data_IF_000746318979
#
_entry.id   IF_000746318979
#
_cell.length_a   1.000
_cell.length_b   1.000
_cell.length_c   1.000
_cell.angle_alpha   90.00
_cell.angle_beta   90.00
_cell.angle_gamma   90.00
#
_symmetry.space_group_name_H-M   'P 1'
#
loop_
_entity.id
_entity.type
_entity.pdbx_description
1 polymer ?
#
# COMPACT_ATOMS: atom_id res chain seq x y z
N UNK A 1 5.75 7.10 -3.30
CA UNK A 1 5.22 5.86 -2.98
C UNK A 1 6.18 5.62 -1.89
N UNK A 2 5.66 5.76 -1.22
CA UNK A 2 7.14 5.65 0.26
C UNK A 2 6.72 4.36 1.19
N UNK A 3 8.01 3.85 1.31
CA UNK A 3 8.13 2.83 1.81
C UNK A 3 8.67 2.99 3.19
N UNK A 4 7.87 2.67 4.14
CA UNK A 4 8.18 2.89 5.75
C UNK A 4 8.55 2.05 6.60
N UNK A 5 10.19 1.95 7.04
CA UNK A 5 10.30 1.10 8.03
C UNK A 5 11.00 1.77 9.45
N UNK A 6 10.18 1.13 10.59
CA UNK A 6 10.23 1.92 11.73
C UNK A 6 11.37 1.38 12.85
N UNK A 7 12.73 1.96 13.24
CA UNK A 7 13.32 1.21 14.19
C UNK A 7 12.40 1.81 15.55
N UNK A 8 12.11 0.83 16.86
CA UNK A 8 11.34 0.91 17.90
C UNK A 8 12.10 0.44 18.73
N UNK A 9 12.47 0.83 19.70
CA UNK A 9 12.71 0.62 21.17
C UNK A 9 11.27 0.44 22.15
N UNK A 10 10.54 -0.59 22.59
CA UNK A 10 9.09 -0.60 22.89
C UNK A 10 8.64 -2.07 22.67
N UNK A 11 7.67 -2.34 23.76
CA UNK A 11 6.87 -3.53 23.17
C UNK A 11 5.84 -3.17 21.79
N UNK A 12 5.79 -3.86 21.15
CA UNK A 12 4.98 -3.42 19.93
C UNK A 12 3.54 -4.05 20.84
N UNK A 13 2.33 -2.75 20.24
CA UNK A 13 0.82 -3.42 20.65
C UNK A 13 0.43 -3.84 19.01
N UNK A 14 -0.19 -4.73 18.71
CA UNK A 14 -0.28 -4.99 17.33
C UNK A 14 -1.68 -5.27 17.17
N UNK A 15 -1.83 -3.85 16.89
CA UNK A 15 -3.25 -3.30 16.32
C UNK A 15 -2.58 -2.37 14.66
N UNK A 16 -2.78 -2.66 13.58
CA UNK A 16 -2.56 -2.34 12.66
C UNK A 16 -3.28 -0.61 12.52
N UNK A 17 -4.05 -0.14 12.83
CA UNK A 17 -4.63 0.84 13.01
C UNK A 17 -4.30 1.80 14.57
N UNK A 18 -3.53 1.05 15.60
CA UNK A 18 -2.85 1.72 16.44
C UNK A 18 -1.35 2.20 16.01
N UNK A 19 -0.79 1.58 14.92
CA UNK A 19 0.69 1.61 14.54
C UNK A 19 0.78 3.12 14.22
N UNK A 20 -0.03 3.59 13.25
CA UNK A 20 0.24 5.40 12.96
C UNK A 20 -0.15 6.11 14.44
N UNK A 21 -1.46 5.86 15.29
CA UNK A 21 -1.29 6.84 16.05
C UNK A 21 -0.40 6.09 17.49
N UNK A 22 0.30 5.72 17.65
CA UNK A 22 1.51 5.42 18.40
C UNK A 22 2.73 6.37 17.80
N UNK A 23 3.08 6.37 16.32
CA UNK A 23 3.53 7.41 16.00
C UNK A 23 3.42 8.64 16.47
N UNK A 24 2.09 8.87 16.62
CA UNK A 24 1.35 10.74 16.63
C UNK A 24 2.00 10.68 18.58
N UNK A 25 2.15 9.64 19.25
CA UNK A 25 2.15 9.68 20.37
C UNK A 25 3.45 9.57 21.00
N UNK A 26 4.83 9.56 20.16
CA UNK A 26 6.08 9.49 20.71
C UNK A 26 6.45 8.26 21.59
N UNK A 27 6.00 7.38 21.05
CA UNK A 27 6.52 5.76 20.98
C UNK A 27 7.23 4.65 20.29
N UNK A 28 7.70 5.67 19.35
CA UNK A 28 8.68 5.20 17.99
C UNK A 28 9.75 6.17 18.47
N UNK A 29 10.74 5.63 18.82
CA UNK A 29 12.26 6.34 19.20
C UNK A 29 12.88 6.64 17.81
N UNK A 30 12.93 6.23 17.01
CA UNK A 30 13.66 6.66 15.34
C UNK A 30 12.47 5.85 14.70
N UNK A 31 12.14 6.68 13.81
CA UNK A 31 11.14 6.45 12.31
C UNK A 31 12.29 6.34 11.44
N UNK A 32 12.42 5.89 10.21
CA UNK A 32 12.95 5.91 9.11
C UNK A 32 12.30 5.55 7.81
N UNK A 33 12.50 6.49 7.03
CA UNK A 33 11.48 6.65 5.66
C UNK A 33 12.36 6.50 4.30
N UNK A 34 12.07 5.48 3.76
CA UNK A 34 12.56 5.37 2.33
C UNK A 34 11.70 4.85 1.46
N UNK A 35 12.16 5.92 0.22
CA UNK A 35 11.52 6.10 -0.88
C UNK A 35 12.73 6.22 -2.04
N UNK A 36 12.55 5.65 -3.24
CA UNK A 36 13.29 5.83 -4.57
C UNK A 36 13.20 7.17 -5.22
N UNK A 37 11.87 7.39 -4.97
CA UNK A 37 11.84 9.26 -5.73
C UNK A 37 12.54 10.40 -4.84
N UNK A 38 13.16 10.93 -5.28
CA UNK A 38 13.30 12.32 -4.86
C UNK A 38 12.22 13.62 -4.59
N UNK A 39 11.35 12.95 -5.54
CA UNK A 39 9.86 13.92 -5.19
C UNK A 39 9.18 14.12 -4.16
N UNK A 40 9.16 12.00 -3.68
CA UNK A 40 8.57 11.62 -2.63
C UNK A 40 8.85 11.97 -1.13
N UNK A 41 10.26 11.70 -1.66
CA UNK A 41 11.55 12.44 -0.31
C UNK A 41 11.39 13.58 0.36
N UNK A 42 11.49 14.99 -0.95
CA UNK A 42 11.15 15.70 -0.71
C UNK A 42 9.90 16.34 -0.44
N UNK A 43 8.70 15.37 -0.31
CA UNK A 43 7.15 16.46 0.46
C UNK A 43 7.49 15.41 1.82
N UNK A 44 8.17 14.41 1.62
CA UNK A 44 8.60 13.57 3.34
C UNK A 44 9.23 14.27 4.52
N UNK A 45 10.34 14.44 3.92
CA UNK A 45 10.94 15.65 4.88
C UNK A 45 10.10 16.95 4.86
N UNK A 46 9.37 17.71 4.31
CA UNK A 46 8.72 19.00 4.59
C UNK A 46 7.49 18.15 5.93
N UNK A 47 7.08 16.87 5.68
CA UNK A 47 6.10 16.81 6.09
C UNK A 47 6.42 16.34 7.77
N UNK A 48 7.33 15.77 7.69
CA UNK A 48 8.30 14.82 8.81
C UNK A 48 9.55 16.58 9.69
N UNK A 49 9.52 17.53 9.19
CA UNK A 49 10.04 18.42 9.29
C UNK A 49 10.17 18.67 11.29
N UNK A 50 9.16 18.60 11.91
CA UNK A 50 9.33 19.28 13.50
C UNK A 50 9.02 17.96 14.22
N UNK A 51 9.92 16.67 13.48
CA UNK A 51 9.86 15.37 14.05
C UNK A 51 11.43 15.08 13.73
N UNK A 52 12.22 15.72 15.04
CA UNK A 52 13.39 15.05 15.74
C UNK A 52 13.38 13.24 15.19
N UNK A 53 13.04 12.56 15.61
CA UNK A 53 12.98 11.05 15.67
C UNK A 53 12.41 10.60 14.34
N UNK A 54 12.70 11.35 12.96
CA UNK A 54 12.11 10.81 11.57
C UNK A 54 13.49 10.96 10.69
N UNK A 55 13.97 9.86 10.14
CA UNK A 55 14.63 10.46 9.16
C UNK A 55 14.32 9.80 7.16
N UNK A 56 14.87 10.89 6.85
CA UNK A 56 13.64 10.39 5.34
C UNK A 56 15.18 10.41 4.57
N UNK A 57 15.58 9.12 4.01
CA UNK A 57 16.47 8.38 3.51
C UNK A 57 15.77 8.46 1.64
N UNK A 58 17.07 8.48 0.68
CA UNK A 58 16.42 8.02 -0.59
C UNK A 58 16.88 6.70 -0.88
N UNK A 59 16.79 5.71 -1.30
CA UNK A 59 17.20 4.51 -1.40
C UNK A 59 16.21 3.28 -2.32
N UNK A 60 16.26 2.53 -2.87
CA UNK A 60 15.99 1.35 -3.53
C UNK A 60 15.60 0.52 -2.88
N UNK A 61 15.06 -0.75 -3.41
CA UNK A 61 14.68 -1.71 -2.53
C UNK A 61 15.29 -2.75 -2.30
N UNK A 62 16.36 -2.88 -3.84
CA UNK A 62 17.75 -3.92 -3.53
C UNK A 62 18.54 -3.26 -3.25
N UNK A 63 18.60 -2.07 -2.28
CA UNK A 63 19.45 -1.48 -1.84
C UNK A 63 19.23 -0.81 -1.30
N UNK A 64 18.86 -1.21 0.04
CA UNK A 64 18.13 -0.65 0.97
C UNK A 64 19.24 0.09 2.43
N UNK A 65 19.54 1.27 2.46
CA UNK A 65 21.02 1.92 3.60
C UNK A 65 20.60 1.94 4.80
N UNK A 66 20.26 0.62 5.23
CA UNK A 66 20.07 0.22 6.86
C UNK A 66 20.43 -0.98 6.58
N UNK A 67 21.26 -1.30 8.29
CA UNK A 67 22.22 -2.44 8.31
C UNK A 67 20.87 -3.81 8.71
N UNK A 68 21.12 -4.79 8.39
CA UNK A 68 20.52 -5.74 8.92
C UNK A 68 20.73 -6.44 10.30
N UNK A 69 19.39 -7.14 10.25
CA UNK A 69 18.83 -7.25 12.10
C UNK A 69 19.10 -5.69 12.85
N UNK A 70 18.64 -4.53 12.48
CA UNK A 70 18.50 -3.88 13.21
C UNK A 70 16.99 -3.17 13.39
N UNK A 71 16.53 -3.27 12.97
CA UNK A 71 14.86 -2.78 13.12
C UNK A 71 13.81 -3.63 13.80
N UNK A 72 13.47 -3.02 14.73
CA UNK A 72 12.35 -3.64 15.41
C UNK A 72 11.02 -3.64 15.18
N UNK A 73 10.67 -3.72 14.07
CA UNK A 73 9.47 -2.99 13.03
C UNK A 73 9.80 -2.56 11.39
N UNK A 74 8.88 -3.20 10.84
CA UNK A 74 9.31 -2.95 9.28
C UNK A 74 7.32 -3.20 8.81
N UNK A 75 7.06 -1.77 7.63
CA UNK A 75 6.10 -2.01 7.51
C UNK A 75 5.90 -1.31 5.99
N UNK A 76 5.29 -2.33 4.93
CA UNK A 76 5.24 -1.57 3.49
C UNK A 76 3.51 -1.72 3.38
N UNK A 77 3.10 -0.63 2.99
CA UNK A 77 1.58 -0.22 2.49
C UNK A 77 1.62 -0.02 1.15
N UNK A 78 1.25 -0.64 0.34
CA UNK A 78 1.11 -0.25 -0.94
C UNK A 78 1.74 -0.03 -2.41
N UNK A 79 2.90 -0.77 -1.62
CA UNK A 79 4.11 -0.12 -2.48
C UNK A 79 4.72 -1.20 -2.88
N UNK A 80 5.11 -2.56 -2.44
CA UNK A 80 5.99 -3.28 -3.14
C UNK A 80 5.56 -4.07 -4.47
N UNK A 81 4.02 -4.08 -4.78
CA UNK A 81 3.51 -4.63 -6.21
C UNK A 81 3.83 -3.59 -7.40
N UNK A 82 4.17 -3.09 -6.95
CA UNK A 82 5.16 -1.74 -8.05
C UNK A 82 6.82 -2.45 -8.21
N UNK A 83 6.92 -3.02 -8.02
CA UNK A 83 8.71 -4.02 -7.91
C UNK A 83 8.92 -5.01 -8.77
N UNK A 84 9.67 -5.02 -9.96
CA UNK A 84 9.26 -6.31 -10.72
C UNK A 84 8.96 -7.55 -10.20
N UNK A 85 10.45 -7.50 -9.23
CA UNK A 85 10.32 -9.06 -7.85
C UNK A 85 9.92 -8.26 -6.41
N UNK A 86 8.68 -8.70 -6.89
CA UNK A 86 8.25 -8.34 -5.26
C UNK A 86 8.00 -9.50 -4.35
N UNK A 87 8.43 -10.66 -4.59
CA UNK A 87 9.27 -12.03 -3.76
C UNK A 87 10.77 -11.18 -2.77
N UNK A 88 11.68 -11.25 -4.10
CA UNK A 88 13.03 -10.15 -3.68
C UNK A 88 12.88 -9.03 -2.85
N UNK A 89 11.82 -8.22 -3.37
CA UNK A 89 11.34 -6.94 -2.76
C UNK A 89 10.95 -6.94 -0.93
N UNK A 90 10.02 -8.02 -0.79
CA UNK A 90 9.91 -8.67 0.69
C UNK A 90 10.90 -8.75 1.58
N UNK A 91 11.44 -9.61 0.97
CA UNK A 91 12.98 -10.29 1.63
C UNK A 91 13.93 -9.62 1.37
N UNK A 92 13.92 -8.31 0.75
CA UNK A 92 15.18 -7.20 1.21
C UNK A 92 14.38 -6.75 2.44
N UNK A 93 13.25 -6.33 2.50
CA UNK A 93 12.75 -5.44 4.11
C UNK A 93 12.96 -6.73 5.11
N UNK A 94 13.20 -7.71 4.59
CA UNK A 94 12.83 -8.88 6.03
C UNK A 94 13.84 -9.26 6.78
N UNK A 95 15.45 -9.04 5.41
CA UNK A 95 16.34 -8.77 6.13
C UNK A 95 16.76 -7.49 7.05
N UNK A 96 16.25 -7.01 7.13
CA UNK A 96 16.44 -5.22 7.95
C UNK A 96 15.73 -5.76 9.88
N UNK A 97 14.99 -6.59 9.62
CA UNK A 97 14.33 -7.02 10.74
C UNK A 97 15.10 -7.42 11.76
N UNK A 98 15.10 -7.59 13.12
CA UNK A 98 15.65 -8.58 14.04
C UNK A 98 14.49 -9.79 13.47
N UNK A 99 15.37 -10.96 14.31
CA UNK A 99 14.34 -11.71 15.06
C UNK A 99 13.48 -11.88 15.83
N UNK A 100 12.39 -12.47 15.45
CA UNK A 100 11.65 -11.86 16.24
C UNK A 100 10.60 -10.46 16.17
N UNK A 101 10.85 -10.04 15.24
CA UNK A 101 10.36 -8.29 14.53
C UNK A 101 9.56 -9.23 13.60
N UNK A 102 8.46 -7.84 13.65
CA UNK A 102 7.20 -7.58 12.63
C UNK A 102 7.34 -7.21 11.29
N UNK A 103 6.98 -7.90 10.58
CA UNK A 103 6.97 -7.16 9.31
C UNK A 103 4.97 -7.19 8.78
N UNK A 104 4.63 -5.69 8.86
CA UNK A 104 3.18 -5.27 8.14
C UNK A 104 3.22 -5.29 7.01
N UNK A 105 2.33 -5.72 6.18
CA UNK A 105 2.51 -6.11 4.31
C UNK A 105 1.56 -5.26 4.03
N UNK A 106 0.96 -4.73 2.51
CA UNK A 106 -0.09 -4.50 2.49
C UNK A 106 0.07 -4.18 0.31
N UNK A 107 -0.02 -5.43 -0.29
CA UNK A 107 0.15 -5.72 -1.16
C UNK A 107 -1.58 -5.74 -2.08
N UNK A 108 -1.57 -5.40 -3.44
CA UNK A 108 -2.89 -5.72 -4.29
C UNK A 108 -3.44 -6.54 -4.36
N UNK A 109 -4.70 -7.09 -3.80
CA UNK A 109 -4.96 -7.92 -4.01
C UNK A 109 -5.72 -8.44 -5.51
N UNK A 110 -5.68 -9.41 -5.87
CA UNK A 110 -6.47 -10.45 -6.86
C UNK A 110 -7.71 -10.27 -6.81
N UNK A 111 -8.61 -10.31 -5.98
CA UNK A 111 -9.83 -10.25 -6.36
C UNK A 111 -10.57 -11.59 -5.67
N UNK A 112 -9.85 -11.89 -5.20
CA UNK A 112 -10.10 -14.06 -4.52
C UNK A 112 -11.11 -13.97 -3.71
N UNK A 113 -11.58 -12.81 -3.13
CA UNK A 113 -12.44 -13.06 -2.24
C UNK A 113 -13.85 -12.51 -3.01
N UNK A 114 -14.12 -12.01 -4.17
CA UNK A 114 -14.73 -11.20 -5.21
C UNK A 114 -15.44 -12.08 -6.05
N UNK A 115 -16.76 -12.13 -6.61
CA UNK A 115 -17.05 -12.61 -7.55
C UNK A 115 -16.19 -12.50 -8.53
N UNK A 116 -16.02 -13.46 -9.87
CA UNK A 116 -15.46 -13.98 -10.79
C UNK A 116 -15.69 -12.72 -11.98
N UNK A 117 -16.64 -12.13 -12.09
CA UNK A 117 -17.00 -10.72 -12.78
C UNK A 117 -16.27 -9.66 -12.50
N UNK A 118 -16.22 -9.39 -10.98
CA UNK A 118 -15.20 -8.41 -10.58
C UNK A 118 -13.96 -8.25 -11.26
N UNK A 119 -13.00 -9.68 -11.46
CA UNK A 119 -12.13 -9.79 -11.70
C UNK A 119 -11.92 -9.76 -13.03
N UNK A 120 -12.88 -9.66 -14.05
CA UNK A 120 -13.37 -9.38 -15.61
C UNK A 120 -13.60 -8.00 -15.75
N UNK A 121 -14.05 -7.34 -14.94
CA UNK A 121 -14.65 -5.46 -15.17
C UNK A 121 -12.52 -4.96 -14.62
N UNK A 122 -12.08 -5.47 -14.03
CA UNK A 122 -10.48 -5.56 -13.57
C UNK A 122 -9.77 -5.36 -14.36
N UNK A 123 -9.85 -6.72 -15.18
CA UNK A 123 -9.14 -7.40 -16.47
C UNK A 123 -9.29 -5.77 -17.51
N UNK A 124 -10.51 -5.56 -17.72
CA UNK A 124 -11.02 -4.71 -18.96
C UNK A 124 -10.40 -3.52 -18.56
N UNK A 125 -10.61 -2.59 -17.42
CA UNK A 125 -10.05 -1.36 -17.34
C UNK A 125 -8.14 -1.75 -17.11
N UNK A 126 -7.76 -2.81 -16.76
CA UNK A 126 -6.30 -3.04 -17.03
C UNK A 126 -5.75 -2.49 -18.64
N UNK A 127 -6.81 -3.23 -20.07
CA UNK A 127 -6.32 -2.62 -21.04
C UNK A 127 -6.18 -1.21 -20.62
N UNK A 128 -7.12 -0.31 -20.18
CA UNK A 128 -6.83 1.31 -20.81
C UNK A 128 -5.77 1.46 -20.14
N UNK A 129 -5.56 1.01 -18.64
CA UNK A 129 -4.23 1.34 -18.02
C UNK A 129 -3.03 1.11 -18.90
N UNK A 130 -3.09 -0.07 -19.42
CA UNK A 130 -1.84 -0.34 -20.37
C UNK A 130 -0.98 0.96 -21.23
N UNK A 131 -2.58 1.39 -21.39
CA UNK A 131 -2.13 2.61 -22.72
C UNK A 131 -1.62 4.13 -21.93
N UNK A 132 -2.98 3.74 -20.77
CA UNK A 132 -2.55 5.43 -20.23
C UNK A 132 -1.63 5.68 -19.86
N UNK A 133 -0.74 4.38 -19.00
CA UNK A 133 0.69 5.31 -17.97
C UNK A 133 1.31 5.17 -19.32
N UNK A 134 1.64 4.84 -20.36
CA UNK A 134 2.63 5.27 -21.65
C UNK A 134 2.80 6.60 -21.58
N UNK A 135 0.88 7.24 -21.85
CA UNK A 135 1.30 8.78 -22.29
C UNK A 135 2.05 9.71 -21.41
N UNK A 136 2.59 10.95 -22.08
CA UNK A 136 2.85 11.88 -21.07
C UNK A 136 2.36 12.53 -20.30
N UNK A 137 2.70 12.84 -19.63
CA UNK A 137 1.60 13.67 -17.97
C UNK A 137 1.17 14.61 -18.28
N UNK A 138 1.13 15.66 -18.97
CA UNK A 138 0.60 16.83 -19.83
C UNK A 138 -1.22 15.99 -20.22
N UNK A 139 -1.04 14.95 -20.83
CA UNK A 139 -2.36 14.22 -21.14
C UNK A 139 -2.96 13.21 -20.27
N UNK A 140 -1.62 12.17 -19.57
CA UNK A 140 -2.03 11.96 -18.29
C UNK A 140 -2.98 12.24 -17.52
N UNK A 141 -3.00 13.17 -17.04
CA UNK A 141 -3.29 13.69 -15.72
C UNK A 141 -4.49 14.40 -16.01
N UNK A 142 -4.88 15.63 -17.34
CA UNK A 142 -6.88 15.38 -17.46
C UNK A 142 -7.52 13.97 -18.14
N UNK A 143 -6.49 12.96 -18.65
CA UNK A 143 -7.34 11.93 -18.95
C UNK A 143 -7.76 11.10 -17.63
N UNK A 144 -6.47 11.07 -16.53
CA UNK A 144 -7.10 10.55 -15.45
C UNK A 144 -8.28 11.24 -14.53
N UNK A 145 -8.30 12.68 -14.80
CA UNK A 145 -9.44 13.29 -14.32
C UNK A 145 -10.84 13.49 -14.45
N UNK A 146 -10.35 12.69 -15.51
CA UNK A 146 -11.98 12.32 -16.48
C UNK A 146 -12.63 10.96 -16.44
N UNK A 147 -11.52 10.25 -15.69
CA UNK A 147 -12.36 8.85 -15.29
C UNK A 147 -12.52 8.78 -13.97
N UNK A 148 -11.80 10.14 -13.06
CA UNK A 148 -12.21 10.41 -12.13
C UNK A 148 -13.76 10.87 -12.16
N UNK A 149 -14.20 11.33 -12.97
CA UNK A 149 -15.07 12.48 -13.23
C UNK A 149 -16.45 11.50 -13.46
N UNK A 150 -16.11 10.50 -14.33
CA UNK A 150 -17.30 9.60 -15.36
C UNK A 150 -17.11 8.66 -14.42
N UNK A 151 -16.31 8.03 -14.17
CA UNK A 151 -16.30 6.24 -13.14
C UNK A 151 -16.28 6.57 -11.74
N UNK A 152 -15.37 7.12 -11.92
CA UNK A 152 -15.01 6.93 -9.75
C UNK A 152 -16.64 7.61 -9.34
N UNK A 153 -16.30 9.08 -9.26
CA UNK A 153 -17.31 9.49 -8.55
C UNK A 153 -18.93 9.41 -8.79
N UNK A 154 -19.34 8.76 -9.92
CA UNK A 154 -20.73 8.30 -10.14
C UNK A 154 -20.57 6.96 -9.08
N UNK A 155 -20.17 5.70 -9.45
CA UNK A 155 -19.96 4.60 -9.00
C UNK A 155 -19.81 4.62 -7.86
N UNK A 156 -19.15 5.45 -6.78
CA UNK A 156 -18.71 6.02 -5.53
C UNK A 156 -20.17 6.04 -4.61
N UNK A 157 -21.02 7.63 -5.41
CA UNK A 157 -22.11 8.07 -5.20
C UNK A 157 -23.42 7.21 -5.19
N UNK A 158 -23.27 6.31 -6.15
CA UNK A 158 -24.44 5.31 -6.26
C UNK A 158 -24.15 4.62 -4.91
N UNK A 159 -23.14 3.78 -5.02
CA UNK A 159 -22.56 2.83 -3.74
C UNK A 159 -22.92 3.78 -2.43
N UNK A 160 -22.93 5.06 -2.16
CA UNK A 160 -23.21 5.58 -0.95
C UNK A 160 -24.80 5.67 -0.88
N UNK A 161 -25.43 5.82 -1.88
CA UNK A 161 -26.98 6.19 -1.73
C UNK A 161 -27.41 4.52 -1.47
N UNK A 162 -26.98 3.71 -2.25
CA UNK A 162 -27.41 2.00 -1.84
C UNK A 162 -27.11 1.53 -0.53
N UNK A 163 -26.03 2.02 0.17
CA UNK A 163 -26.00 1.87 1.25
C UNK A 163 -26.64 2.45 2.20
N UNK A 164 -27.12 3.67 2.04
CA UNK A 164 -28.25 4.33 3.13
C UNK A 164 -28.95 3.63 2.98
N UNK A 165 -30.22 2.77 2.08
CA UNK A 165 -31.16 2.25 1.60
C UNK A 165 -31.02 0.56 2.61
N UNK A 166 -29.67 0.03 2.49
CA UNK A 166 -29.71 -0.92 3.57
C UNK A 166 -29.31 -2.30 2.69
N UNK A 167 -28.69 -1.71 1.11
CA UNK A 167 -27.93 -2.66 0.20
C UNK A 167 -26.29 -2.97 0.57
N UNK A 168 -25.96 -4.24 0.68
CA UNK A 168 -24.70 -4.34 1.00
C UNK A 168 -23.79 -4.26 -0.67
N UNK A 169 -22.97 -3.41 -0.33
CA UNK A 169 -22.02 -2.27 -1.50
C UNK A 169 -20.97 -3.07 -1.83
N UNK A 170 -20.87 -4.29 -0.47
CA UNK A 170 -18.89 -4.59 -0.96
C UNK A 170 -19.03 -5.17 -2.37
N UNK A 171 -19.93 -5.96 -3.22
CA UNK A 171 -19.49 -6.40 -4.76
C UNK A 171 -19.70 -5.33 -5.45
N UNK A 172 -19.98 -3.48 -5.42
CA UNK A 172 -20.33 -2.74 -6.15
C UNK A 172 -18.54 -2.41 -6.18
N UNK A 173 -18.19 -2.27 -7.52
CA UNK A 173 -16.85 -1.25 -8.04
C UNK A 173 -16.87 0.38 -7.41
N UNK A 174 -15.31 0.52 -6.53
CA UNK A 174 -15.04 1.44 -6.25
C UNK A 174 -15.77 1.84 -4.97
N UNK A 175 -17.05 1.03 -4.97
CA UNK A 175 -17.45 1.35 -3.08
C UNK A 175 -16.96 1.67 -1.74
N UNK A 176 -15.20 1.59 -1.85
CA UNK A 176 -14.67 2.15 -0.78
C UNK A 176 -14.45 3.71 -1.06
N UNK A 177 -14.56 4.08 -2.06
CA UNK A 177 -14.69 5.16 -2.06
C UNK A 177 -15.61 6.24 -1.73
N UNK A 178 -16.58 5.56 -1.27
CA UNK A 178 -18.43 6.46 -1.21
C UNK A 178 -18.35 7.28 -0.30
N UNK A 179 -17.46 6.97 1.17
CA UNK A 179 -17.05 7.96 2.03
C UNK A 179 -16.11 9.21 1.66
N UNK A 180 -15.12 8.90 0.70
CA UNK A 180 -14.09 9.24 0.55
C UNK A 180 -14.23 11.04 -0.21
N UNK A 181 -12.99 11.96 -0.16
CA UNK A 181 -12.77 13.28 -0.91
C UNK A 181 -13.06 12.64 -2.36
N UNK A 182 -13.40 13.46 -3.26
CA UNK A 182 -13.02 14.09 -4.85
C UNK A 182 -11.92 13.72 -5.47
N UNK A 183 -10.92 14.50 -3.96
CA UNK A 183 -9.40 14.39 -4.75
C UNK A 183 -9.08 13.11 -4.18
N UNK A 184 -9.16 12.99 -3.37
CA UNK A 184 -8.62 11.19 -3.16
C UNK A 184 -8.99 10.05 -4.04
N UNK A 185 -10.21 10.63 -4.65
CA UNK A 185 -10.88 9.43 -5.73
C UNK A 185 -9.94 10.07 -7.34
N UNK A 186 -9.48 11.42 -6.96
CA UNK A 186 -8.66 11.65 -8.21
C UNK A 186 -7.39 11.07 -8.39
N UNK A 187 -6.81 11.23 -7.05
CA UNK A 187 -5.34 11.01 -6.75
C UNK A 187 -4.96 9.43 -7.02
N UNK A 188 -5.97 8.97 -6.71
CA UNK A 188 -6.21 7.03 -6.65
C UNK A 188 -6.08 6.71 -7.96
N UNK A 189 -7.14 7.82 -8.81
CA UNK A 189 -7.34 7.07 -10.59
C UNK A 189 -5.85 7.76 -11.36
N UNK A 190 -5.17 8.46 -10.65
CA UNK A 190 -4.05 9.04 -11.50
C UNK A 190 -2.65 7.59 -10.80
N UNK A 191 -3.01 7.94 -10.09
CA UNK A 191 -1.74 6.35 -9.27
C UNK A 191 -2.24 4.90 -10.07
N UNK A 192 -3.35 4.59 -10.24
CA UNK A 192 -3.70 3.23 -10.76
C UNK A 192 -3.81 3.47 -12.19
N UNK A 193 -4.07 4.89 -12.73
CA UNK A 193 -3.77 4.61 -14.50
C UNK A 193 -2.70 4.94 -15.07
N UNK A 194 -1.79 6.02 -14.28
CA UNK A 194 -0.27 6.32 -14.66
C UNK A 194 0.91 5.63 -13.95
N UNK A 195 0.57 4.53 -13.39
CA UNK A 195 1.65 3.73 -12.95
C UNK A 195 1.91 2.61 -14.02
N UNK A 196 2.88 2.13 -14.28
CA UNK A 196 3.55 1.11 -15.25
C UNK A 196 3.15 -0.37 -15.19
N UNK A 197 3.72 -0.44 -13.68
CA UNK A 197 3.71 -1.89 -13.48
C UNK A 197 2.81 -1.52 -12.27
N UNK A 198 1.89 -2.68 -11.89
CA UNK A 198 0.83 -2.85 -11.57
C UNK A 198 0.68 -4.39 -11.28
N UNK A 199 1.00 -5.63 -10.01
CA UNK A 199 0.67 -6.81 -10.02
C UNK A 199 0.01 -7.12 -8.54
N UNK A 200 -0.99 -7.67 -8.51
CA UNK A 200 -1.66 -7.88 -7.88
C UNK A 200 -1.81 -9.56 -7.54
N UNK A 201 -1.78 -10.06 -6.34
CA UNK A 201 -1.27 -11.21 -5.79
C UNK A 201 -2.92 -11.71 -4.87
N UNK A 202 -3.03 -12.99 -5.16
CA UNK A 202 -3.96 -13.80 -4.32
C UNK A 202 -3.37 -13.93 -2.86
N UNK A 203 -4.09 -13.69 -1.47
CA UNK A 203 -3.89 -14.22 -0.14
C UNK A 203 -2.54 -15.60 -0.21
N UNK A 204 -2.79 -16.84 -0.89
CA UNK A 204 -1.74 -17.73 -0.99
C UNK A 204 -0.48 -16.98 -1.32
N UNK A 205 -0.61 -16.50 -2.28
CA UNK A 205 0.71 -15.56 -2.95
C UNK A 205 1.10 -15.04 -2.03
N UNK A 206 0.71 -14.09 -1.45
CA UNK A 206 1.13 -13.27 -0.39
C UNK A 206 2.09 -13.89 0.87
N UNK A 207 1.04 -15.09 1.38
CA UNK A 207 1.27 -16.17 2.20
C UNK A 207 2.92 -16.63 2.15
N UNK A 208 2.74 -17.29 0.59
CA UNK A 208 4.23 -17.66 0.14
C UNK A 208 5.39 -16.95 -0.12
N UNK A 209 5.09 -15.95 -0.82
CA UNK A 209 6.12 -14.54 -0.57
C UNK A 209 6.65 -14.04 0.87
N UNK A 210 5.32 -14.04 1.89
CA UNK A 210 6.28 -13.85 3.33
C UNK A 210 7.10 -15.32 3.61
N UNK A 211 6.51 -16.30 3.39
CA UNK A 211 7.14 -17.38 4.29
C UNK A 211 8.78 -17.37 3.45
N UNK A 212 8.47 -17.72 2.32
CA UNK A 212 10.01 -17.86 1.42
C UNK A 212 10.83 -16.40 1.60
N UNK A 213 10.71 -15.38 2.42
CA UNK A 213 11.13 -14.34 3.26
C UNK A 213 11.65 -14.44 4.23
N UNK A 214 11.26 -15.52 5.09
CA UNK A 214 11.63 -15.87 6.51
C UNK A 214 10.69 -15.52 7.21
N UNK A 215 9.25 -15.14 7.27
CA UNK A 215 8.43 -14.42 8.15
C UNK A 215 7.57 -16.17 8.36
N UNK A 216 6.79 -15.53 9.83
CA UNK A 216 6.35 -16.44 10.19
C UNK A 216 4.63 -16.06 11.05
N UNK A 217 4.21 -16.94 11.45
CA UNK A 217 2.84 -16.65 12.41
C UNK A 217 2.36 -15.50 11.25
N UNK A 218 1.73 -15.69 10.19
CA UNK A 218 1.31 -14.70 9.17
C UNK A 218 -0.31 -15.00 9.51
N UNK A 219 -0.27 -13.79 9.90
CA UNK A 219 -1.87 -13.68 10.16
C UNK A 219 -2.63 -12.36 8.90
N UNK A 220 -3.85 -12.63 8.62
CA UNK A 220 -4.27 -11.68 7.34
C UNK A 220 -5.55 -11.16 8.18
N UNK A 221 -5.63 -9.63 7.58
CA UNK A 221 -6.56 -8.80 8.26
C UNK A 221 -8.32 -9.62 7.12
N UNK A 222 -8.86 -9.56 8.01
CA UNK A 222 -10.55 -10.35 7.48
C UNK A 222 -11.14 -9.29 6.26
N UNK A 223 -11.21 -7.60 7.05
CA UNK A 223 -11.15 -6.49 6.41
C UNK A 223 -10.66 -5.59 5.53
N UNK A 224 -11.23 -4.80 4.77
CA UNK A 224 -10.72 -4.06 3.79
C UNK A 224 -9.70 -3.08 4.74
N UNK A 225 -8.41 -3.27 3.78
CA UNK A 225 -8.15 -3.32 2.92
C UNK A 225 -7.26 -4.82 2.67
N UNK A 226 -7.94 -5.67 1.83
CA UNK A 226 -7.39 -7.12 1.29
C UNK A 226 -6.34 -6.89 0.49
N UNK A 227 -5.24 -7.90 0.61
CA UNK A 227 -4.80 -8.62 1.91
C UNK A 227 -3.60 -7.47 2.85
N UNK A 228 -4.17 -7.01 3.74
CA UNK A 228 -3.36 -6.90 5.24
C UNK A 228 -2.60 -8.16 5.72
N UNK A 229 -1.75 -8.06 5.37
CA UNK A 229 -1.03 -9.31 6.03
C UNK A 229 0.67 -8.62 7.22
N UNK A 230 0.52 -9.53 8.57
CA UNK A 230 1.21 -9.39 9.21
C UNK A 230 2.24 -10.65 9.10
N UNK A 231 3.78 -10.97 9.56
CA UNK A 231 4.34 -11.68 9.70
C UNK A 231 5.27 -11.39 10.61
N UNK A 232 5.79 -12.41 11.32
CA UNK A 232 7.08 -12.33 12.50
C UNK A 232 8.21 -13.03 11.86
N UNK A 233 9.51 -12.34 11.65
CA UNK A 233 10.62 -12.84 10.99
C UNK A 233 11.49 -13.92 12.40
N UNK A 234 11.56 -14.95 11.45
CA UNK A 234 12.17 -16.19 12.40
C UNK A 234 13.62 -16.05 12.79
#
# INVERSE_FOLDING_TARGET
MLLMILGMSGKPMINPPSILLNWKNNRVDTLVCIDASSKAINVAKRNTSEKNNCHVLQGKIDRLPIADNSLDFAYSLGVLHHIPDTGEAIKNCTSKLKPGAPFLLYLYYAFDNRPKWYSLVWKCSNIFRSVICKLPFAIKYPVTNIISILVYYPLARFAFLMEKVGVNVSNIPLSEYRAKSFYTMRTDALDRFGTRLEQRFTRDQIKEMMEAAGLVDIVFSDIAPYWCALGIKK
#
